data_IF_314983206642
#
_entry.id   IF_314983206642
#
_cell.length_a   1.000
_cell.length_b   1.000
_cell.length_c   1.000
_cell.angle_alpha   90.00
_cell.angle_beta   90.00
_cell.angle_gamma   90.00
#
_symmetry.space_group_name_H-M   'P 1'
#
loop_
_entity.id
_entity.type
_entity.pdbx_description
1 polymer ?
#
# COMPACT_ATOMS: atom_id res chain seq x y z
N UNK A 1 1.15 14.98 -22.77
CA UNK A 1 0.84 13.84 -22.70
C UNK A 1 1.18 12.98 -21.75
N UNK A 2 0.10 12.56 -21.13
CA UNK A 2 0.35 11.31 -20.01
C UNK A 2 0.99 10.16 -20.67
N UNK A 3 2.08 9.31 -20.24
CA UNK A 3 2.43 8.52 -21.04
C UNK A 3 1.32 7.50 -20.16
N UNK A 4 1.09 6.29 -21.54
CA UNK A 4 0.63 5.00 -20.96
C UNK A 4 1.01 4.65 -19.35
N UNK A 5 2.69 4.40 -19.74
CA UNK A 5 3.37 4.27 -18.49
C UNK A 5 2.84 4.60 -16.64
N UNK A 6 3.05 6.40 -17.34
CA UNK A 6 2.59 6.89 -15.68
C UNK A 6 1.28 6.32 -15.50
N UNK A 7 0.31 6.34 -16.75
CA UNK A 7 -1.27 5.93 -15.86
C UNK A 7 -1.71 4.36 -15.67
N UNK A 8 -0.44 3.39 -16.45
CA UNK A 8 -0.46 2.12 -15.43
C UNK A 8 -0.08 2.05 -14.00
N UNK A 9 1.33 2.57 -13.43
CA UNK A 9 1.62 2.58 -12.88
C UNK A 9 0.65 3.40 -11.49
N UNK A 10 0.07 4.60 -11.54
CA UNK A 10 -1.06 4.98 -11.10
C UNK A 10 -2.16 3.92 -10.49
N UNK A 11 -2.78 3.36 -11.83
CA UNK A 11 -3.79 2.12 -11.51
C UNK A 11 -2.80 0.85 -10.90
N UNK A 12 -1.79 0.97 -11.21
CA UNK A 12 -1.09 -0.53 -10.50
C UNK A 12 -0.74 0.15 -8.86
N UNK A 13 -0.89 0.85 -8.50
CA UNK A 13 -0.36 1.61 -7.10
C UNK A 13 -2.10 1.93 -6.53
N UNK A 14 -3.19 2.17 -7.26
CA UNK A 14 -4.32 1.79 -6.66
C UNK A 14 -4.79 0.24 -6.70
N UNK A 15 -4.33 -0.46 -7.69
CA UNK A 15 -4.85 -2.10 -7.38
C UNK A 15 -3.93 -2.53 -5.94
N UNK A 16 -2.71 -2.17 -5.58
CA UNK A 16 -1.85 -2.36 -4.39
C UNK A 16 -2.91 -1.60 -2.96
N UNK A 17 -3.17 -0.88 -3.16
CA UNK A 17 -4.47 0.33 -1.88
C UNK A 17 -6.00 -1.18 -1.73
N UNK A 18 -5.98 -1.84 -3.05
CA UNK A 18 -7.46 -2.36 -2.85
C UNK A 18 -6.79 -3.59 -2.54
N UNK A 19 -5.33 -4.06 -2.55
CA UNK A 19 -5.04 -5.75 -2.08
C UNK A 19 -4.94 -5.42 -0.11
N UNK A 20 -4.34 -4.02 -0.08
CA UNK A 20 -4.25 -4.02 1.01
C UNK A 20 -4.96 -3.82 2.20
N UNK A 21 -6.10 -3.24 1.66
CA UNK A 21 -7.14 -2.85 2.31
C UNK A 21 -7.69 -4.45 2.73
N UNK A 22 -8.19 -5.10 1.77
CA UNK A 22 -8.24 -6.94 1.43
C UNK A 22 -7.87 -7.58 2.49
N UNK A 23 -5.84 -6.82 2.42
CA UNK A 23 -5.22 -8.00 3.12
C UNK A 23 -5.13 -7.50 4.77
N UNK A 24 -5.41 -6.26 5.40
CA UNK A 24 -5.77 -6.06 6.59
C UNK A 24 -6.66 -6.64 7.45
N UNK A 25 -8.21 -7.05 6.45
CA UNK A 25 -9.46 -7.46 7.38
C UNK A 25 -9.18 -8.68 7.04
N UNK A 26 -8.08 -9.79 6.48
CA UNK A 26 -7.87 -11.09 6.36
C UNK A 26 -7.03 -11.48 7.50
N UNK A 27 -6.02 -10.45 7.47
CA UNK A 27 -5.04 -10.45 8.70
C UNK A 27 -5.29 -9.96 10.19
N UNK A 28 -6.06 -9.48 10.55
CA UNK A 28 -7.01 -8.92 11.54
C UNK A 28 -7.46 -9.69 13.11
N UNK A 29 -8.30 -10.56 12.69
CA UNK A 29 -8.68 -11.60 13.34
C UNK A 29 -7.22 -12.76 13.69
N UNK A 30 -6.46 -12.84 13.37
CA UNK A 30 -5.71 -13.76 13.20
C UNK A 30 -3.94 -13.27 14.27
N UNK A 31 -4.54 -11.76 14.55
CA UNK A 31 -3.73 -10.81 15.62
C UNK A 31 -4.13 -10.96 17.05
N UNK A 32 -3.07 -11.88 17.76
CA UNK A 32 -3.10 -11.45 19.64
C UNK A 32 -3.48 -10.57 20.20
N UNK A 33 -2.41 -9.52 19.83
CA UNK A 33 -2.09 -8.25 20.63
C UNK A 33 -3.06 -7.47 20.65
N UNK A 34 -4.19 -6.23 21.60
CA UNK A 34 -3.93 -5.57 21.57
C UNK A 34 -3.62 -4.51 20.48
N UNK A 35 -2.50 -3.88 20.76
CA UNK A 35 -1.29 -3.22 20.24
C UNK A 35 -1.37 -3.42 18.79
N UNK A 36 -1.12 -4.76 18.41
CA UNK A 36 -1.15 -5.16 16.80
C UNK A 36 -2.72 -5.28 16.21
N UNK A 37 -3.77 -5.48 16.67
CA UNK A 37 -5.27 -5.34 16.38
C UNK A 37 -5.09 -3.64 16.07
N UNK A 38 -4.79 -2.65 16.84
CA UNK A 38 -5.14 -1.25 16.73
C UNK A 38 -4.37 -0.53 15.97
N UNK A 39 -2.97 -1.35 15.36
CA UNK A 39 -2.49 -1.09 13.98
C UNK A 39 -2.62 -1.56 12.80
N UNK A 40 -3.24 -2.60 12.87
CA UNK A 40 -4.03 -3.36 11.76
C UNK A 40 -5.13 -2.57 11.61
N UNK A 41 -6.40 -2.04 11.98
CA UNK A 41 -7.21 -0.94 11.86
C UNK A 41 -6.92 0.37 11.35
N UNK A 42 -5.72 0.98 11.64
CA UNK A 42 -4.99 2.20 12.12
C UNK A 42 -4.81 2.10 9.95
N UNK A 43 -3.93 1.26 9.97
CA UNK A 43 -3.10 0.76 8.57
C UNK A 43 -4.86 0.78 7.54
N UNK A 44 -5.57 -0.28 7.81
CA UNK A 44 -6.60 -0.67 7.09
C UNK A 44 -7.53 0.69 6.54
N UNK A 45 -7.65 1.79 7.90
CA UNK A 45 -8.53 2.78 7.11
C UNK A 45 -7.47 3.55 6.69
N UNK A 46 -5.86 3.81 7.00
CA UNK A 46 -5.10 4.78 6.12
C UNK A 46 -5.36 4.20 4.32
N UNK A 47 -4.95 2.63 3.97
CA UNK A 47 -5.31 2.47 2.80
C UNK A 47 -6.49 2.48 2.25
N UNK A 48 -7.88 2.21 3.20
CA UNK A 48 -8.42 2.64 2.77
C UNK A 48 -9.14 4.32 1.72
N UNK A 49 -8.59 5.47 3.12
CA UNK A 49 -8.79 6.67 2.37
C UNK A 49 -7.65 6.76 1.61
N UNK A 50 -6.48 6.56 1.04
CA UNK A 50 -6.00 6.62 0.18
C UNK A 50 -6.24 5.61 -1.50
N UNK A 51 -6.83 4.75 -0.67
CA UNK A 51 -7.41 3.67 -2.42
C UNK A 51 -8.49 4.96 -2.59
N UNK A 52 -9.79 5.48 -1.79
CA UNK A 52 -10.74 6.50 -2.59
C UNK A 52 -10.32 7.71 -3.24
N UNK A 53 -9.20 8.26 -2.15
CA UNK A 53 -8.76 10.04 -3.08
C UNK A 53 -8.19 8.97 -4.31
N UNK A 54 -7.13 8.39 -4.31
CA UNK A 54 -6.65 7.90 -5.90
C UNK A 54 -7.04 7.63 -6.70
N UNK A 55 -8.38 6.97 -6.52
CA UNK A 55 -9.44 6.53 -7.43
C UNK A 55 -9.86 8.00 -8.20
N UNK A 56 -10.33 8.81 -7.13
CA UNK A 56 -10.97 9.94 -7.22
C UNK A 56 -10.11 10.88 -8.23
N UNK A 57 -9.12 10.90 -7.93
CA UNK A 57 -7.90 11.20 -8.91
C UNK A 57 -7.82 11.04 -10.11
N UNK A 58 -7.79 9.71 -10.60
CA UNK A 58 -7.69 9.03 -11.55
C UNK A 58 -8.91 9.44 -12.44
N UNK A 59 -10.42 9.67 -12.16
CA UNK A 59 -11.30 10.09 -12.31
C UNK A 59 -11.09 12.01 -13.08
N UNK A 60 -10.89 12.42 -11.56
CA UNK A 60 -10.37 13.64 -12.38
C UNK A 60 -9.38 13.98 -13.39
N UNK A 61 -8.53 12.91 -14.06
CA UNK A 61 -7.60 12.54 -14.70
C UNK A 61 -8.09 11.97 -16.14
N UNK A 62 -9.79 11.80 -16.27
CA UNK A 62 -10.23 11.24 -17.62
C UNK A 62 -10.05 9.71 -16.82
N UNK A 63 -9.57 9.25 -16.01
CA UNK A 63 -9.15 7.42 -16.31
C UNK A 63 -10.23 6.72 -15.35
N UNK A 64 -10.23 5.84 -15.97
CA UNK A 64 -11.62 4.85 -15.27
C UNK A 64 -10.26 3.71 -14.36
N UNK A 65 -10.71 4.45 -13.07
CA UNK A 65 -10.19 3.64 -12.10
C UNK A 65 -9.85 2.27 -11.77
N UNK A 66 -9.12 1.13 -11.90
CA UNK A 66 -9.11 -0.02 -11.31
C UNK A 66 -9.99 -0.59 -10.52
N UNK A 67 -10.78 -1.37 -10.84
CA UNK A 67 -12.00 -2.01 -9.76
C UNK A 67 -11.02 -3.16 -8.76
N UNK A 68 -11.67 -3.09 -7.47
CA UNK A 68 -10.52 -4.22 -6.32
C UNK A 68 -11.19 -5.70 -7.28
N UNK A 69 -10.23 -6.50 -6.72
CA UNK A 69 -10.67 -8.22 -7.12
C UNK A 69 -11.60 -8.57 -6.33
N UNK A 70 -12.04 -9.73 -6.49
CA UNK A 70 -13.18 -10.21 -5.95
C UNK A 70 -12.24 -10.96 -4.51
N UNK A 71 -11.18 -11.65 -5.15
CA UNK A 71 -10.10 -12.30 -3.96
C UNK A 71 -8.75 -12.41 -4.28
N UNK A 72 -8.20 -12.05 -2.94
CA UNK A 72 -6.31 -12.27 -3.37
C UNK A 72 -6.05 -13.45 -2.92
N UNK A 73 -5.83 -14.63 -3.43
CA UNK A 73 -5.50 -15.99 -3.52
C UNK A 73 -4.01 -15.53 -2.96
N UNK A 74 -3.48 -14.69 -2.97
CA UNK A 74 -1.73 -14.93 -2.81
C UNK A 74 -1.60 -14.41 -1.69
N UNK A 75 -2.51 -14.06 -1.10
CA UNK A 75 -2.52 -13.63 0.94
C UNK A 75 -2.93 -14.44 1.57
N UNK A 76 -3.44 -16.00 1.35
CA UNK A 76 -3.55 -16.98 2.30
C UNK A 76 -2.36 -17.72 2.09
N UNK A 77 -2.36 -18.33 3.81
CA UNK A 77 -2.87 -18.28 4.88
C UNK A 77 -2.43 -17.29 5.58
N UNK A 78 -3.52 -16.37 6.49
CA UNK A 78 -2.90 -16.05 7.59
C UNK A 78 -3.57 -16.06 9.02
N UNK A 79 -3.19 -17.38 9.36
CA UNK A 79 -3.70 -18.02 10.57
C UNK A 79 -3.11 -17.94 11.42
N UNK A 80 -1.91 -17.49 11.89
CA UNK A 80 -1.29 -17.38 12.82
C UNK A 80 -1.26 -15.78 12.87
N UNK A 81 -0.68 -15.41 14.76
CA UNK A 81 -0.28 -13.92 14.67
C UNK A 81 0.99 -13.55 14.11
N UNK A 82 2.20 -14.41 13.75
CA UNK A 82 3.00 -14.78 13.22
C UNK A 82 2.44 -14.43 11.61
N UNK A 83 2.17 -15.47 10.98
CA UNK A 83 1.58 -15.18 9.62
C UNK A 83 0.81 -14.14 9.50
N UNK A 84 0.01 -13.55 9.90
CA UNK A 84 -0.71 -11.99 9.95
C UNK A 84 0.34 -10.89 9.82
N UNK A 85 1.41 -11.17 10.86
CA UNK A 85 2.17 -10.15 10.75
C UNK A 85 3.57 -9.81 9.37
N UNK A 86 3.67 -11.12 9.08
CA UNK A 86 4.42 -11.39 8.10
C UNK A 86 3.96 -10.79 6.71
N UNK A 87 2.37 -11.32 6.65
CA UNK A 87 1.18 -10.44 5.79
C UNK A 87 1.03 -9.38 5.56
N UNK A 88 1.06 -8.38 6.85
CA UNK A 88 0.79 -7.51 6.77
C UNK A 88 2.70 -6.37 6.22
N UNK A 89 3.76 -6.99 6.61
CA UNK A 89 5.06 -6.52 5.71
C UNK A 89 4.93 -6.59 4.54
N UNK A 90 4.94 -7.35 3.99
CA UNK A 90 4.24 -7.63 2.49
C UNK A 90 3.31 -7.00 2.09
N UNK A 91 2.10 -6.67 2.49
CA UNK A 91 1.27 -5.22 2.02
C UNK A 91 2.05 -3.91 1.84
N UNK A 92 2.59 -3.62 3.13
CA UNK A 92 3.33 -2.62 3.11
C UNK A 92 4.35 -2.35 2.26
N UNK A 93 5.51 -3.63 1.98
CA UNK A 93 6.48 -3.17 0.87
C UNK A 93 5.80 -3.58 -0.63
N UNK A 94 4.86 -4.14 -0.72
CA UNK A 94 3.81 -4.11 -2.29
C UNK A 94 3.67 -2.86 -2.66
N UNK A 95 2.85 -1.91 -1.41
CA UNK A 95 1.96 -0.89 -1.57
C UNK A 95 3.55 0.51 -1.86
N UNK A 96 4.76 -0.03 -1.08
CA UNK A 96 5.80 1.10 -1.02
C UNK A 96 6.76 0.35 -2.64
N UNK A 97 6.72 -0.44 -3.04
CA UNK A 97 7.03 -0.91 -4.51
C UNK A 97 6.04 0.13 -5.38
N UNK A 98 5.11 -0.43 -5.35
CA UNK A 98 4.42 0.31 -6.53
C UNK A 98 3.79 1.99 -6.39
N UNK A 99 3.96 2.68 -5.14
CA UNK A 99 4.22 4.01 -4.96
C UNK A 99 5.29 4.61 -5.52
N UNK A 100 6.77 3.56 -5.20
CA UNK A 100 7.88 4.15 -5.97
C UNK A 100 7.81 4.43 -7.21
N UNK A 101 7.59 3.58 -7.89
CA UNK A 101 7.48 3.14 -9.38
C UNK A 101 6.91 4.73 -9.71
N UNK A 102 5.12 4.63 -9.59
CA UNK A 102 5.09 6.20 -10.06
C UNK A 102 5.62 7.28 -9.52
N UNK A 103 6.05 7.33 -8.12
CA UNK A 103 6.88 8.52 -8.08
C UNK A 103 7.99 8.68 -8.64
N UNK A 104 8.88 7.51 -9.21
CA UNK A 104 9.92 7.76 -10.54
C UNK A 104 9.30 8.01 -11.66
N UNK A 105 7.90 8.05 -12.44
CA UNK A 105 7.29 8.53 -13.57
C UNK A 105 6.67 9.88 -13.49
N UNK A 106 6.29 10.19 -12.26
CA UNK A 106 5.97 11.34 -12.27
C UNK A 106 6.74 12.60 -12.03
N UNK A 107 7.69 12.74 -12.88
CA UNK A 107 8.50 13.95 -13.46
C UNK A 107 8.28 15.01 -14.18
N UNK A 108 7.09 14.70 -15.22
CA UNK A 108 6.52 15.40 -15.95
C UNK A 108 6.34 17.23 -15.43
N UNK A 109 6.67 18.53 -16.09
CA UNK A 109 5.98 19.40 -15.90
C UNK A 109 4.16 19.18 -16.20
N UNK A 110 3.65 20.09 -14.66
CA UNK A 110 2.19 19.99 -14.83
C UNK A 110 1.51 19.78 -13.62
N UNK A 111 0.52 18.93 -13.72
CA UNK A 111 -0.63 18.81 -12.49
C UNK A 111 -0.20 17.29 -12.02
N UNK A 112 1.16 16.69 -12.75
CA UNK A 112 1.75 15.28 -12.16
C UNK A 112 2.86 15.84 -11.10
N UNK A 113 2.89 17.28 -10.58
CA UNK A 113 3.55 17.58 -9.53
C UNK A 113 2.47 17.23 -8.02
N UNK A 114 1.57 17.19 -7.96
CA UNK A 114 0.25 16.91 -6.54
C UNK A 114 0.66 15.11 -7.23
N UNK A 115 0.31 14.32 -7.83
CA UNK A 115 0.25 12.78 -8.25
C UNK A 115 1.81 12.42 -7.18
N UNK A 116 3.23 13.12 -7.87
CA UNK A 116 4.41 13.19 -6.85
C UNK A 116 4.20 13.17 -6.31
N UNK A 117 3.91 14.10 -5.17
CA UNK A 117 3.78 14.45 -3.99
C UNK A 117 2.65 13.20 -3.13
N UNK A 118 1.84 12.90 -3.49
CA UNK A 118 1.03 11.59 -2.93
C UNK A 118 1.82 10.77 -3.13
N UNK A 119 2.21 10.06 -3.89
CA UNK A 119 3.10 9.31 -4.25
C UNK A 119 4.25 8.67 -3.43
N UNK A 120 5.11 10.10 -3.17
CA UNK A 120 6.07 9.92 -2.08
C UNK A 120 5.86 10.18 -0.54
N UNK A 121 4.34 10.78 -0.26
CA UNK A 121 3.87 10.75 1.08
C UNK A 121 3.83 8.99 1.36
N UNK A 122 2.84 8.40 0.49
CA UNK A 122 2.49 7.10 0.15
C UNK A 122 3.37 5.74 0.30
N UNK A 123 4.60 6.37 -0.43
CA UNK A 123 5.87 5.83 -0.22
C UNK A 123 6.18 5.59 1.17
N UNK A 124 6.32 6.75 1.65
CA UNK A 124 7.06 6.89 3.22
C UNK A 124 5.89 6.06 4.45
N UNK A 125 4.65 6.20 4.28
CA UNK A 125 3.87 5.68 5.16
C UNK A 125 4.01 4.13 5.19
N UNK A 126 3.66 3.57 4.22
CA UNK A 126 4.17 2.39 3.64
C UNK A 126 5.67 1.63 4.24
N UNK A 127 6.41 2.23 4.14
CA UNK A 127 7.73 2.23 4.47
C UNK A 127 7.74 2.34 6.58
N UNK A 128 6.98 3.52 7.05
CA UNK A 128 6.61 3.45 8.03
C UNK A 128 6.34 2.11 8.79
N UNK A 129 4.94 2.55 8.41
CA UNK A 129 3.90 0.43 8.40
C UNK A 129 4.97 -0.75 8.94
N UNK A 130 5.45 -0.49 7.71
CA UNK A 130 6.33 -1.67 7.55
C UNK A 130 7.56 -2.03 8.70
N UNK A 131 8.08 -1.09 8.79
CA UNK A 131 8.84 -1.06 10.02
C UNK A 131 8.38 -1.22 11.39
N UNK A 132 7.15 -0.82 11.68
CA UNK A 132 6.07 -1.04 12.59
C UNK A 132 6.02 -2.40 13.02
N UNK A 133 5.49 -3.10 11.75
CA UNK A 133 5.41 -4.68 11.75
C UNK A 133 6.48 -5.58 12.11
N UNK A 134 7.16 -5.24 11.62
CA UNK A 134 9.04 -5.76 11.33
C UNK A 134 9.18 -5.49 13.27
N UNK A 135 8.96 -4.62 13.81
CA UNK A 135 9.06 -4.15 15.21
C UNK A 135 8.42 -5.33 16.03
N UNK A 136 7.01 -5.55 15.55
CA UNK A 136 6.23 -5.55 16.51
C UNK A 136 6.22 -7.36 16.15
N UNK A 137 7.14 -8.00 15.04
CA UNK A 137 7.73 -9.38 14.76
C UNK A 137 8.45 -9.80 15.34
N UNK A 138 9.48 -9.17 16.28
CA UNK A 138 10.78 -8.95 16.66
C UNK A 138 11.96 -9.01 15.17
N UNK A 139 11.25 -8.57 14.13
CA UNK A 139 12.55 -9.16 12.68
C UNK A 139 13.67 -7.77 13.12
N UNK A 140 14.79 -8.47 12.42
CA UNK A 140 15.98 -7.82 12.15
C UNK A 140 17.12 -7.74 10.99
N UNK A 141 17.01 -6.95 10.69
CA UNK A 141 16.77 -4.79 10.86
C UNK A 141 15.31 -4.96 10.55
N UNK A 142 14.62 -4.13 11.54
CA UNK A 142 13.19 -3.78 11.19
C UNK A 142 13.27 -2.72 10.15
N UNK A 143 14.36 -1.88 9.95
CA UNK A 143 14.22 -0.86 8.42
C UNK A 143 14.93 -1.49 7.50
N UNK A 144 14.50 -1.36 6.21
CA UNK A 144 15.42 -1.50 5.10
C UNK A 144 15.63 0.03 4.71
N UNK A 145 16.95 0.03 3.58
CA UNK A 145 17.37 0.97 3.42
C UNK A 145 16.98 1.89 2.31
N UNK A 146 16.13 1.39 1.21
CA UNK A 146 15.82 1.34 0.11
C UNK A 146 14.59 0.87 0.16
N UNK A 147 13.27 1.20 0.73
CA UNK A 147 11.88 1.10 0.48
C UNK A 147 11.24 0.90 -0.98
N UNK A 148 10.66 0.00 -1.05
CA UNK A 148 10.14 -0.22 -2.63
C UNK A 148 11.02 -0.96 -3.81
N UNK A 149 11.70 -1.18 -3.23
CA UNK A 149 13.49 -2.00 -4.15
C UNK A 149 12.79 -3.17 -4.05
#
# INVERSE_FOLDING_TARGET
MTGTAFVDAWQAALAAEHQAFFGYGLLGPSLTSAANRSLARECQRGHAALRDATAAALVAHGQAPVAPLADYPTLYPASSARAAQDLAVRLEDACAAAWRYLYALAVAPGDDGAVRATAQQALIDSAVRATQWRQSAGTQPATVAFPGI
#
